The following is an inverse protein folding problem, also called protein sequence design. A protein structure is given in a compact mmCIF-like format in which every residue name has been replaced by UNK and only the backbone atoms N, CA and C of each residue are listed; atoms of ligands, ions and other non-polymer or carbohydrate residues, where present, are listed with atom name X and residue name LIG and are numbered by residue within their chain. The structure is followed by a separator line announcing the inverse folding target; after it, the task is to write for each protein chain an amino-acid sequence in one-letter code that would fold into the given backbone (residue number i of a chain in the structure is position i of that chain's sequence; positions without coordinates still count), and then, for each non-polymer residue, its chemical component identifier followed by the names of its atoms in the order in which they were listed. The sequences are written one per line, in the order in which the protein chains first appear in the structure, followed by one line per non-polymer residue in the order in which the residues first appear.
data_IF_376036972736
#
_entry.id   IF_376036972736
#
_cell.length_a   1.000
_cell.length_b   1.000
_cell.length_c   1.000
_cell.angle_alpha   90.00
_cell.angle_beta   90.00
_cell.angle_gamma   90.00
#
_symmetry.space_group_name_H-M   'P 1'
#
loop_
_entity.id
_entity.type
_entity.pdbx_description
1 polymer ?
#
# COMPACT_ATOMS: atom_id res chain seq x y z
N UNK A 1 -13.01 -18.86 19.15
CA UNK A 1 -12.59 -17.16 19.45
C UNK A 1 -12.91 -16.26 17.76
N UNK A 2 -11.86 -16.97 16.63
CA UNK A 2 -11.62 -16.18 15.69
C UNK A 2 -12.75 -16.12 14.61
N UNK A 3 -13.71 -17.40 14.55
CA UNK A 3 -14.85 -17.39 14.20
C UNK A 3 -15.88 -16.56 14.69
N UNK A 4 -15.84 -16.18 16.18
CA UNK A 4 -17.02 -15.54 16.37
C UNK A 4 -16.66 -13.53 16.56
N UNK A 5 -15.38 -12.95 16.70
CA UNK A 5 -14.72 -11.74 15.94
C UNK A 5 -14.71 -12.09 14.04
N UNK A 6 -14.85 -13.50 13.58
CA UNK A 6 -14.63 -13.18 11.93
C UNK A 6 -15.71 -12.78 11.39
N UNK A 7 -17.31 -13.49 12.30
CA UNK A 7 -18.29 -13.84 11.18
C UNK A 7 -19.02 -12.66 11.17
N UNK A 8 -19.21 -11.53 12.10
CA UNK A 8 -19.98 -10.59 11.76
C UNK A 8 -18.69 -9.07 10.46
N UNK A 9 -17.83 -9.63 10.88
CA UNK A 9 -17.03 -8.31 9.99
C UNK A 9 -16.98 -9.07 8.87
N UNK A 10 -16.94 -10.73 8.24
CA UNK A 10 -16.86 -10.89 7.00
C UNK A 10 -18.72 -11.05 6.52
N UNK A 11 -19.41 -11.00 7.24
CA UNK A 11 -20.72 -11.17 6.71
C UNK A 11 -21.20 -9.54 6.05
N UNK A 12 -20.67 -8.36 6.79
CA UNK A 12 -20.95 -7.17 6.33
C UNK A 12 -20.14 -7.08 5.04
N UNK A 13 -18.98 -7.35 5.23
CA UNK A 13 -17.77 -7.29 3.87
C UNK A 13 -18.53 -7.82 2.61
N UNK A 14 -18.99 -9.45 2.81
CA UNK A 14 -19.83 -9.94 1.63
C UNK A 14 -20.99 -9.14 1.23
N UNK A 15 -21.73 -8.87 1.60
CA UNK A 15 -23.39 -8.14 1.49
C UNK A 15 -23.04 -6.63 1.08
N UNK A 16 -22.01 -6.39 2.05
CA UNK A 16 -22.86 -4.56 1.99
C UNK A 16 -21.51 -3.87 1.78
N UNK A 17 -19.97 -4.39 0.91
CA UNK A 17 -19.05 -3.71 0.46
C UNK A 17 -18.76 -3.58 -0.79
N UNK A 18 -19.02 -2.47 -1.34
CA UNK A 18 -19.23 -2.53 -2.75
C UNK A 18 -17.68 -2.19 -3.16
N UNK A 19 -17.66 -2.27 -4.91
CA UNK A 19 -16.32 -1.67 -5.00
C UNK A 19 -15.83 -0.53 -4.88
N UNK A 20 -14.37 -0.38 -4.82
CA UNK A 20 -13.72 0.98 -4.66
C UNK A 20 -14.36 2.01 -5.16
N UNK A 21 -14.58 2.23 -7.15
CA UNK A 21 -15.18 3.01 -7.63
C UNK A 21 -16.41 3.37 -6.99
N UNK A 22 -17.28 2.22 -6.42
CA UNK A 22 -18.53 3.08 -5.72
C UNK A 22 -18.66 3.87 -4.68
N UNK A 23 -17.36 3.64 -3.55
CA UNK A 23 -17.10 4.52 -2.55
C UNK A 23 -16.48 5.81 -2.84
N UNK A 24 -16.11 5.79 -3.82
CA UNK A 24 -15.54 7.46 -4.49
C UNK A 24 -16.62 7.72 -4.73
N UNK A 25 -17.62 7.32 -5.55
CA UNK A 25 -18.42 8.05 -6.26
C UNK A 25 -19.49 8.34 -4.64
N UNK A 26 -19.94 7.79 -3.97
CA UNK A 26 -20.62 8.10 -2.59
C UNK A 26 -20.08 8.65 -1.91
N UNK A 27 -19.11 8.64 -1.50
CA UNK A 27 -17.75 10.21 -0.91
C UNK A 27 -18.21 11.51 -2.01
N UNK A 28 -18.15 11.39 -3.09
CA UNK A 28 -18.56 12.49 -3.91
C UNK A 28 -19.47 13.25 -3.37
N UNK A 29 -20.53 12.27 -3.39
CA UNK A 29 -21.78 12.81 -3.05
C UNK A 29 -22.05 13.57 -2.09
N UNK A 30 -21.18 12.85 -1.23
CA UNK A 30 -21.29 12.97 0.72
C UNK A 30 -20.79 14.37 0.59
N UNK A 31 -19.59 14.57 0.41
CA UNK A 31 -18.72 15.80 0.18
C UNK A 31 -19.78 16.97 -0.25
N UNK A 32 -20.44 16.88 -1.52
CA UNK A 32 -21.06 17.97 -2.22
C UNK A 32 -22.23 18.33 -1.16
N UNK A 33 -22.87 17.24 -0.48
CA UNK A 33 -24.24 16.98 0.09
C UNK A 33 -23.37 18.19 1.53
N UNK A 34 -22.56 17.91 2.08
CA UNK A 34 -21.83 18.64 3.27
C UNK A 34 -21.89 20.18 2.69
N UNK A 35 -21.17 20.32 2.00
CA UNK A 35 -21.00 21.83 1.09
C UNK A 35 -21.70 22.38 1.31
N UNK A 36 -22.66 21.91 0.77
CA UNK A 36 -24.36 22.84 0.58
C UNK A 36 -24.86 22.69 2.07
N UNK A 37 -24.98 21.76 2.80
CA UNK A 37 -25.87 21.86 3.83
C UNK A 37 -24.86 22.81 4.92
N UNK A 38 -23.87 22.36 5.31
CA UNK A 38 -22.93 22.68 6.35
C UNK A 38 -22.20 24.54 6.17
N UNK A 39 -22.40 24.73 4.95
CA UNK A 39 -21.00 25.36 4.38
C UNK A 39 -22.17 26.21 3.49
N UNK A 40 -23.01 26.18 3.36
CA UNK A 40 -24.54 27.18 2.37
C UNK A 40 -24.12 26.86 1.06
N UNK A 41 -23.43 26.10 0.37
CA UNK A 41 -22.67 26.73 -0.69
C UNK A 41 -24.05 26.12 -1.92
N UNK A 42 -24.21 27.10 -3.28
CA UNK A 42 -25.28 26.37 -4.03
C UNK A 42 -24.51 24.99 -4.50
N UNK A 43 -26.04 24.26 -5.21
CA UNK A 43 -25.56 23.55 -5.98
C UNK A 43 -24.21 23.93 -7.42
N UNK A 44 -24.46 24.42 -8.18
CA UNK A 44 -24.01 25.11 -9.12
C UNK A 44 -22.10 25.42 -8.77
N UNK A 45 -22.44 26.04 -7.11
CA UNK A 45 -20.56 26.30 -6.76
C UNK A 45 -20.14 25.12 -6.26
N UNK A 46 -20.89 24.54 -5.67
CA UNK A 46 -20.20 23.09 -5.84
C UNK A 46 -19.54 22.08 -7.25
N UNK A 47 -20.78 21.82 -8.20
CA UNK A 47 -20.34 21.43 -9.28
C UNK A 47 -19.11 22.19 -10.11
N UNK A 48 -19.14 23.48 -10.01
CA UNK A 48 -17.95 24.24 -10.36
C UNK A 48 -16.69 23.72 -9.46
N UNK A 49 -16.51 23.64 -8.16
CA UNK A 49 -15.52 23.22 -7.57
C UNK A 49 -14.75 22.23 -7.87
N UNK A 50 -15.86 21.32 -7.82
CA UNK A 50 -15.41 19.70 -8.31
C UNK A 50 -14.82 19.53 -10.01
N UNK A 51 -15.84 20.10 -10.53
CA UNK A 51 -14.90 20.20 -11.82
C UNK A 51 -13.76 20.78 -12.28
N UNK A 52 -13.52 21.99 -11.67
CA UNK A 52 -12.13 22.34 -11.96
C UNK A 52 -11.03 22.25 -11.08
N UNK A 53 -11.63 21.20 -9.95
CA UNK A 53 -10.58 20.38 -9.83
C UNK A 53 -10.24 19.17 -10.08
N UNK A 54 -10.82 18.33 -10.99
CA UNK A 54 -10.88 17.21 -11.32
C UNK A 54 -9.87 16.40 -11.78
N UNK A 55 -8.83 17.32 -12.50
CA UNK A 55 -7.88 17.05 -13.16
C UNK A 55 -6.33 17.38 -12.11
N UNK A 56 -6.24 17.89 -11.08
CA UNK A 56 -5.22 18.47 -10.16
C UNK A 56 -4.36 17.37 -9.95
N UNK A 57 -4.66 16.10 -9.86
CA UNK A 57 -3.82 15.31 -9.22
C UNK A 57 -3.20 14.31 -10.45
N UNK A 58 -3.48 14.51 -11.64
CA UNK A 58 -2.80 13.86 -12.76
C UNK A 58 -1.52 12.94 -12.85
N UNK A 59 -0.42 13.78 -12.09
CA UNK A 59 0.88 13.81 -12.48
C UNK A 59 0.87 12.90 -11.28
N UNK A 60 0.69 13.27 -9.98
CA UNK A 60 0.72 12.61 -8.92
C UNK A 60 -0.14 11.32 -8.76
N UNK A 61 -1.10 11.11 -9.75
CA UNK A 61 -1.86 9.80 -9.73
C UNK A 61 -0.71 8.58 -10.75
N UNK A 62 0.02 9.09 -11.57
CA UNK A 62 0.82 8.26 -12.15
C UNK A 62 1.58 7.85 -11.48
N UNK A 63 2.47 8.71 -10.51
CA UNK A 63 3.41 8.33 -9.53
C UNK A 63 2.94 7.13 -8.97
N UNK A 64 1.75 7.74 -8.12
CA UNK A 64 1.39 5.79 -7.50
C UNK A 64 0.58 4.78 -8.24
N UNK A 65 0.19 4.95 -9.38
CA UNK A 65 0.35 3.83 -10.81
C UNK A 65 1.83 3.22 -10.78
N UNK A 66 2.77 4.41 -11.04
CA UNK A 66 4.23 3.53 -11.07
C UNK A 66 4.79 2.81 -10.09
N UNK A 67 4.60 3.14 -8.78
CA UNK A 67 4.63 2.47 -7.40
C UNK A 67 4.09 0.76 -7.39
N UNK A 68 3.12 0.79 -7.86
CA UNK A 68 2.44 -0.89 -7.79
C UNK A 68 2.80 -1.29 -9.13
N UNK A 69 2.88 -1.02 -10.28
CA UNK A 69 3.39 -1.43 -11.20
C UNK A 69 4.25 -1.95 -11.26
N UNK A 70 5.64 -1.03 -11.16
CA UNK A 70 7.19 -1.26 -10.46
C UNK A 70 7.48 -2.11 -10.09
N UNK A 71 6.49 -1.96 -8.85
CA UNK A 71 6.61 -3.13 -7.70
C UNK A 71 6.46 -4.62 -8.54
N UNK A 72 5.30 -4.62 -8.96
CA UNK A 72 4.93 -5.45 -9.22
C UNK A 72 5.92 -6.49 -10.34
N UNK A 73 6.28 -6.07 -11.70
CA UNK A 73 7.41 -5.95 -12.32
C UNK A 73 8.50 -6.36 -11.66
N UNK A 74 9.44 -5.45 -10.61
CA UNK A 74 10.58 -6.38 -10.26
C UNK A 74 10.32 -7.37 -9.16
N UNK A 75 8.60 -8.04 -8.52
CA UNK A 75 8.45 -8.96 -7.77
C UNK A 75 7.87 -10.21 -8.90
N UNK A 76 7.85 -9.99 -9.77
CA UNK A 76 7.87 -11.00 -10.75
C UNK A 76 8.81 -11.56 -11.62
N UNK A 77 10.04 -10.93 -11.26
CA UNK A 77 11.08 -11.45 -12.10
C UNK A 77 11.83 -12.45 -11.93
N UNK A 78 12.14 -13.25 -12.95
CA UNK A 78 13.16 -14.44 -12.66
C UNK A 78 14.35 -15.22 -11.22
N UNK A 79 15.31 -13.75 -11.12
CA UNK A 79 15.69 -13.66 -9.96
C UNK A 79 14.83 -13.87 -8.41
N UNK A 80 13.93 -12.87 -8.52
CA UNK A 80 13.33 -12.51 -7.71
C UNK A 80 12.42 -14.08 -6.86
N UNK A 81 11.99 -14.40 -7.81
CA UNK A 81 11.34 -15.97 -7.94
C UNK A 81 12.06 -17.07 -7.32
N UNK A 82 13.23 -17.09 -7.99
CA UNK A 82 14.12 -18.59 -7.68
C UNK A 82 14.86 -17.70 -6.05
N UNK A 83 14.11 -16.81 -5.56
CA UNK A 83 15.17 -16.24 -4.13
C UNK A 83 14.12 -16.94 -3.53
N UNK A 84 12.86 -16.46 -3.53
CA UNK A 84 11.71 -16.72 -3.11
C UNK A 84 11.89 -18.36 -2.90
N UNK A 85 11.72 -19.06 -4.00
CA UNK A 85 11.59 -20.73 -3.75
C UNK A 85 12.85 -21.34 -3.13
N UNK A 86 14.49 -20.56 -2.92
CA UNK A 86 15.30 -20.89 -1.81
C UNK A 86 14.91 -20.54 -0.45
N UNK A 87 14.25 -19.43 0.02
CA UNK A 87 14.05 -18.32 1.26
C UNK A 87 12.93 -19.83 1.64
N UNK A 88 11.98 -20.48 1.00
CA UNK A 88 10.97 -21.34 1.47
C UNK A 88 11.10 -22.68 2.17
N UNK A 89 12.51 -23.19 1.04
CA UNK A 89 12.97 -24.36 1.94
C UNK A 89 13.80 -24.49 3.44
N UNK A 90 13.78 -22.80 3.87
CA UNK A 90 14.08 -22.83 5.38
C UNK A 90 12.47 -23.12 6.30
N UNK A 91 11.97 -23.32 5.88
CA UNK A 91 10.13 -23.58 6.81
C UNK A 91 10.12 -25.00 7.03
N UNK A 92 10.45 -25.47 8.24
CA UNK A 92 10.36 -26.53 8.58
C UNK A 92 9.35 -27.12 9.06
N UNK A 93 8.34 -26.43 9.28
CA UNK A 93 6.78 -26.82 10.49
C UNK A 93 5.90 -25.55 10.07
N UNK A 94 4.99 -25.67 10.17
CA UNK A 94 3.57 -24.57 9.89
C UNK A 94 3.92 -23.30 10.82
N UNK A 95 4.25 -23.45 11.76
CA UNK A 95 4.74 -21.99 12.50
C UNK A 95 5.71 -21.40 12.14
N UNK A 96 6.99 -22.19 11.68
CA UNK A 96 8.09 -21.37 11.10
C UNK A 96 7.65 -21.01 9.40
N UNK A 97 6.74 -21.69 9.34
CA UNK A 97 6.38 -21.04 7.57
C UNK A 97 5.80 -20.20 7.95
N UNK A 98 4.45 -19.87 8.91
CA UNK A 98 3.95 -18.73 8.90
C UNK A 98 4.25 -17.26 9.71
N UNK A 99 5.92 -18.03 10.50
CA UNK A 99 7.07 -16.37 10.56
C UNK A 99 7.83 -16.43 9.48
N UNK A 100 7.96 -16.89 8.83
CA UNK A 100 8.91 -16.90 7.76
C UNK A 100 7.86 -15.99 6.49
N UNK A 101 7.40 -16.45 6.44
CA UNK A 101 6.10 -15.73 5.26
C UNK A 101 5.85 -14.37 6.12
N UNK A 102 5.70 -14.26 7.49
CA UNK A 102 5.09 -12.95 8.01
C UNK A 102 6.64 -11.54 7.36
N UNK A 103 7.64 -12.66 8.17
CA UNK A 103 9.09 -11.69 7.99
C UNK A 103 9.49 -11.41 6.33
N UNK A 104 8.75 -11.97 5.77
CA UNK A 104 9.53 -11.69 3.87
C UNK A 104 7.99 -10.93 3.43
N UNK A 105 7.23 -10.71 3.82
CA UNK A 105 6.05 -9.94 3.51
C UNK A 105 6.07 -8.27 4.06
N UNK A 106 6.53 -8.78 5.48
CA UNK A 106 7.00 -6.80 5.90
C UNK A 106 8.30 -6.39 5.47
N UNK A 107 9.51 -7.31 5.24
CA UNK A 107 10.32 -6.32 4.57
C UNK A 107 10.29 -5.74 2.56
N UNK A 108 9.43 -6.95 2.29
CA UNK A 108 8.64 -6.75 0.94
C UNK A 108 8.06 -5.62 1.19
N UNK A 109 7.35 -5.24 1.98
CA UNK A 109 5.96 -4.18 1.53
C UNK A 109 6.99 -2.71 2.50
N UNK A 110 7.56 -2.91 2.93
CA UNK A 110 8.65 -1.54 3.65
C UNK A 110 9.77 -1.44 3.12
N UNK A 111 10.00 -1.84 2.08
CA UNK A 111 10.58 -1.83 0.89
C UNK A 111 10.00 -1.16 -0.29
N UNK A 112 8.93 -2.02 -0.86
CA UNK A 112 7.56 -1.36 -2.00
C UNK A 112 6.37 -1.85 -1.55
N UNK A 113 5.03 -1.58 -1.40
CA UNK A 113 4.33 -2.09 -1.02
C UNK A 113 3.44 -2.64 -2.07
N UNK A 114 3.22 -2.25 -3.57
CA UNK A 114 2.96 -2.68 -4.62
C UNK A 114 4.25 -4.75 -4.94
N UNK A 115 5.24 -4.32 -4.62
CA UNK A 115 6.34 -5.49 -4.71
C UNK A 115 5.56 -6.53 -3.35
N UNK A 116 5.70 -5.72 -2.25
CA UNK A 116 5.07 -6.95 -1.16
C UNK A 116 4.24 -7.38 -1.19
N UNK A 117 2.59 -7.18 -1.84
CA UNK A 117 1.55 -7.55 -2.03
C UNK A 117 1.75 -9.02 -2.57
N UNK A 118 2.79 -8.79 -4.02
CA UNK A 118 2.86 -9.82 -4.98
C UNK A 118 4.06 -10.89 -4.37
N UNK A 119 4.70 -10.36 -4.01
CA UNK A 119 6.09 -11.30 -3.07
C UNK A 119 5.38 -12.19 -2.00
N UNK A 120 4.01 -11.56 -1.25
CA UNK A 120 3.67 -12.47 0.01
C UNK A 120 2.70 -13.51 -0.73
N UNK A 121 1.89 -13.46 -1.89
CA UNK A 121 1.27 -14.10 -2.43
C UNK A 121 1.78 -14.96 -2.82
N UNK A 122 2.88 -14.83 -3.84
CA UNK A 122 3.97 -16.08 -4.83
C UNK A 122 4.59 -16.76 -3.03
N UNK A 123 5.26 -16.40 -2.29
CA UNK A 123 6.06 -16.51 -1.12
C UNK A 123 5.23 -17.83 -0.31
N UNK A 124 3.63 -17.22 -0.17
CA UNK A 124 2.95 -17.99 0.47
C UNK A 124 2.73 -19.07 -0.63
N UNK A 125 2.41 -19.27 -1.82
CA UNK A 125 2.49 -20.70 -2.30
C UNK A 125 3.34 -21.43 -2.24
N UNK A 126 4.72 -20.98 -2.73
CA UNK A 126 5.78 -21.49 -2.68
C UNK A 126 6.27 -22.57 -0.97
N UNK A 127 5.75 -20.96 0.10
CA UNK A 127 5.50 -22.10 1.29
C UNK A 127 4.69 -23.34 1.66
N UNK A 128 3.53 -23.65 0.86
CA UNK A 128 2.66 -24.32 1.01
C UNK A 128 2.70 -25.66 0.03
N UNK A 129 3.50 -25.45 -1.30
CA UNK A 129 4.21 -26.62 -1.26
C UNK A 129 4.76 -27.57 -0.72
N UNK A 130 5.77 -26.40 -0.13
CA UNK A 130 6.89 -27.16 1.16
C UNK A 130 6.67 -27.88 2.19
N UNK A 131 5.60 -27.17 3.05
CA UNK A 131 5.21 -27.38 4.48
C UNK A 131 3.61 -27.60 4.41
N UNK A 132 3.14 -28.71 5.30
CA UNK A 132 1.94 -28.77 5.46
C UNK A 132 0.97 -27.51 6.74
N UNK A 133 0.68 -26.68 6.29
CA UNK A 133 0.13 -25.52 6.87
C UNK A 133 -1.79 -24.91 6.66
N UNK A 134 -1.90 -24.39 6.97
CA UNK A 134 -3.12 -23.82 7.01
C UNK A 134 -3.11 -22.69 5.86
N UNK A 135 -3.33 -23.09 4.87
CA UNK A 135 -3.22 -22.14 3.51
C UNK A 135 -4.17 -20.70 3.66
N UNK A 136 -4.69 -20.37 4.11
CA UNK A 136 -5.72 -19.36 5.14
C UNK A 136 -5.08 -18.37 6.06
N UNK A 137 -4.64 -19.00 7.15
CA UNK A 137 -3.61 -18.41 8.04
C UNK A 137 -2.41 -18.00 7.02
N UNK A 138 -1.68 -18.63 6.25
CA UNK A 138 -0.33 -18.05 5.10
C UNK A 138 -1.17 -17.36 4.57
N UNK A 139 -1.76 -16.87 4.12
CA UNK A 139 -2.21 -15.52 2.92
C UNK A 139 -2.37 -14.67 3.96
N UNK A 140 -3.16 -15.06 5.11
CA UNK A 140 -3.34 -13.61 6.02
C UNK A 140 -2.34 -13.46 6.73
N UNK A 141 -1.21 -13.84 7.02
CA UNK A 141 -0.37 -13.23 6.88
C UNK A 141 0.87 -12.69 6.80
N UNK A 142 0.83 -13.51 5.45
CA UNK A 142 1.36 -12.59 4.27
C UNK A 142 0.82 -11.37 3.61
N UNK A 143 -0.52 -11.47 3.86
CA UNK A 143 -1.35 -9.93 3.62
C UNK A 143 -1.18 -9.25 4.89
N UNK A 144 -1.21 -9.69 5.82
CA UNK A 144 -0.87 -8.70 6.90
C UNK A 144 0.42 -7.84 7.08
N UNK A 145 1.43 -8.63 6.45
CA UNK A 145 2.56 -7.79 6.45
C UNK A 145 2.87 -6.45 5.44
N UNK A 146 1.67 -6.02 4.92
CA UNK A 146 1.19 -5.17 4.31
C UNK A 146 1.09 -4.02 5.02
N UNK A 147 0.88 -3.90 6.44
CA UNK A 147 0.52 -2.84 7.19
C UNK A 147 1.38 -1.57 7.76
N UNK A 148 2.78 -2.66 7.39
CA UNK A 148 3.96 -1.66 7.66
C UNK A 148 3.96 -0.68 6.70
N UNK A 149 3.19 -0.75 5.37
CA UNK A 149 3.94 0.24 3.84
C UNK A 149 4.37 1.22 4.14
N UNK A 150 3.21 1.89 4.56
CA UNK A 150 3.31 3.68 5.00
C UNK A 150 4.81 3.51 5.38
N UNK A 151 4.76 3.05 6.68
CA UNK A 151 6.28 3.16 7.58
C UNK A 151 7.36 2.95 6.66
N UNK A 152 7.32 2.71 5.63
CA UNK A 152 8.75 1.68 4.58
C UNK A 152 8.84 2.80 3.88
N UNK A 153 9.62 2.61 2.73
CA UNK A 153 10.91 3.44 1.98
C UNK A 153 9.34 3.83 0.55
N UNK A 154 8.36 3.09 0.22
CA UNK A 154 7.64 3.27 -0.75
C UNK A 154 5.93 4.35 -0.01
N UNK A 155 6.14 5.00 1.06
CA UNK A 155 4.70 5.31 1.88
C UNK A 155 4.33 6.34 1.12
N UNK A 156 3.52 6.46 1.03
CA UNK A 156 2.78 6.86 -0.14
C UNK A 156 2.83 9.18 0.16
N UNK A 157 2.14 8.81 1.67
CA UNK A 157 2.42 10.29 2.03
C UNK A 157 3.69 10.63 2.36
N UNK A 158 4.54 10.23 3.02
CA UNK A 158 5.99 10.75 3.01
C UNK A 158 6.90 10.67 2.35
N UNK A 159 6.49 10.01 1.22
CA UNK A 159 7.12 10.21 0.31
C UNK A 159 6.40 11.39 -1.08
N UNK A 160 5.23 11.49 -0.67
CA UNK A 160 4.62 12.95 -1.49
C UNK A 160 5.00 14.31 -0.97
N UNK A 161 5.22 14.17 0.28
CA UNK A 161 5.52 15.50 1.10
C UNK A 161 7.19 16.03 1.15
N UNK A 162 7.47 14.50 0.24
CA UNK A 162 9.46 14.85 0.66
C UNK A 162 9.16 14.71 -1.19
N UNK A 163 8.34 15.06 -2.12
CA UNK A 163 8.84 15.38 -3.44
C UNK A 163 8.44 16.68 -4.13
N UNK A 164 9.74 17.31 -4.65
CA UNK A 164 9.35 18.56 -5.37
C UNK A 164 7.93 18.53 -5.94
N UNK A 165 7.41 19.96 -6.14
CA UNK A 165 5.91 19.55 -7.20
C UNK A 165 4.87 19.31 -6.16
N UNK A 166 4.75 18.69 -4.99
CA UNK A 166 3.32 18.49 -4.36
C UNK A 166 2.45 19.43 -4.39
N UNK A 167 1.31 19.03 -4.07
CA UNK A 167 0.21 19.50 -4.40
C UNK A 167 -0.04 20.56 -2.73
N UNK A 168 0.79 20.67 -2.17
CA UNK A 168 0.40 21.17 -0.27
C UNK A 168 2.17 21.83 0.07
N UNK A 169 3.31 21.54 -0.80
CA UNK A 169 4.32 21.71 -0.80
C UNK A 169 4.45 23.97 -0.65
N UNK A 170 3.59 24.52 -0.78
CA UNK A 170 3.61 26.13 -0.61
C UNK A 170 3.05 26.63 0.60
N UNK A 171 2.68 25.27 1.49
CA UNK A 171 1.74 25.23 2.67
C UNK A 171 3.12 24.95 3.44
N UNK A 172 3.74 23.83 3.67
CA UNK A 172 4.87 22.93 4.08
C UNK A 172 6.18 22.38 4.11
N UNK A 173 6.15 22.98 2.65
CA UNK A 173 7.80 23.16 1.98
C UNK A 173 8.10 21.43 1.75
N UNK A 174 9.23 21.28 1.60
CA UNK A 174 9.47 19.77 1.89
C UNK A 174 10.28 19.45 3.04
N UNK A 175 9.37 18.17 3.06
CA UNK A 175 9.48 17.42 4.51
C UNK A 175 10.62 16.01 4.02
N UNK A 176 11.91 16.19 4.35
CA UNK A 176 12.48 15.18 3.84
C UNK A 176 12.57 13.55 4.78
N UNK A 177 12.58 12.87 3.99
CA UNK A 177 12.15 10.96 4.67
C UNK A 177 12.95 10.71 5.96
N UNK A 178 14.06 11.71 6.31
CA UNK A 178 14.92 11.87 7.86
C UNK A 178 13.93 12.10 8.93
N UNK A 179 13.16 12.83 8.45
CA UNK A 179 11.88 13.20 9.96
C UNK A 179 10.55 12.07 9.43
N UNK A 180 10.01 11.20 8.79
CA UNK A 180 9.03 10.51 8.02
C UNK A 180 9.61 9.32 8.57
N UNK A 181 10.01 8.59 7.28
CA UNK A 181 10.41 7.07 7.39
C UNK A 181 11.24 6.78 7.79
N UNK A 182 12.13 7.56 8.00
CA UNK A 182 13.87 6.98 8.61
C UNK A 182 13.84 7.86 10.12
N UNK A 183 12.85 8.60 10.41
CA UNK A 183 12.46 9.34 11.84
C UNK A 183 12.66 7.80 12.80
N UNK A 184 13.40 7.92 14.01
CA UNK A 184 13.75 7.08 14.82
C UNK A 184 12.25 6.46 15.82
N UNK A 185 11.13 7.21 15.91
CA UNK A 185 9.92 6.78 16.57
C UNK A 185 9.06 5.78 15.78
N UNK A 186 9.49 6.40 14.11
CA UNK A 186 8.70 5.45 12.95
C UNK A 186 9.33 3.80 13.01
N UNK A 187 11.09 4.43 13.09
CA UNK A 187 11.35 3.07 12.94
C UNK A 187 11.25 2.29 14.26
N UNK A 188 10.98 2.55 15.60
CA UNK A 188 10.56 2.30 16.57
C UNK A 188 9.11 1.38 16.50
N UNK A 189 8.44 2.21 15.82
CA UNK A 189 7.00 1.26 15.56
C UNK A 189 7.42 0.25 14.44
N UNK A 190 7.83 0.11 13.25
CA UNK A 190 8.66 -0.69 12.12
C UNK A 190 8.96 -1.75 13.16
N UNK A 191 9.87 -1.70 13.92
CA UNK A 191 10.53 -2.80 14.97
C UNK A 191 10.06 -3.56 15.62
N UNK A 192 9.18 -2.93 16.45
CA UNK A 192 7.98 -3.55 17.16
C UNK A 192 7.25 -4.46 16.61
N UNK A 193 6.28 -3.69 15.16
CA UNK A 193 5.31 -4.67 14.40
C UNK A 193 6.33 -6.19 13.75
N UNK A 194 7.49 -5.72 13.15
CA UNK A 194 8.68 -6.60 13.28
C UNK A 194 8.92 -8.21 14.12
N UNK A 195 8.36 -8.04 15.48
CA UNK A 195 8.39 -8.91 16.35
C UNK A 195 7.33 -9.33 16.43
N UNK A 196 6.39 -8.25 16.62
CA UNK A 196 5.57 -8.75 17.45
C UNK A 196 4.29 -9.48 16.11
N UNK A 197 4.11 -9.13 14.86
CA UNK A 197 3.47 -9.89 13.88
C UNK A 197 3.78 -11.31 13.58
N UNK A 198 4.75 -11.84 13.61
CA UNK A 198 5.09 -13.22 13.40
C UNK A 198 4.60 -14.14 14.85
N UNK A 199 5.02 -13.64 15.75
CA UNK A 199 4.55 -14.01 16.91
C UNK A 199 3.04 -13.80 17.26
N UNK A 200 2.29 -13.22 17.21
CA UNK A 200 0.99 -12.80 16.88
C UNK A 200 -0.08 -13.93 15.92
N UNK A 201 1.14 -13.81 14.06
CA UNK A 201 0.56 -14.57 13.47
C UNK A 201 0.52 -16.48 13.75
N UNK A 202 2.12 -16.52 14.47
CA UNK A 202 2.13 -18.28 14.75
C UNK A 202 1.31 -18.35 16.20
N UNK A 203 0.79 -17.91 16.90
CA UNK A 203 -0.36 -18.11 17.96
C UNK A 203 -1.49 -18.25 16.94
N UNK A 204 -1.87 -17.60 15.89
CA UNK A 204 -2.92 -18.17 15.14
C UNK A 204 -3.15 -19.27 14.80
N UNK A 205 -2.03 -20.19 14.41
CA UNK A 205 -1.93 -21.69 13.85
C UNK A 205 -2.95 -22.68 14.48
N UNK A 206 -3.66 -23.42 13.79
CA UNK A 206 -5.01 -24.15 14.15
C UNK A 206 -4.33 -25.20 14.76
N UNK A 207 -5.34 -26.19 15.57
CA UNK A 207 -4.62 -27.63 15.84
C UNK A 207 -4.56 -28.02 14.12
N UNK A 208 -4.17 -29.45 13.69
CA UNK A 208 -4.02 -30.50 12.94
C UNK A 208 -5.92 -30.61 12.34
N UNK A 209 -6.65 -30.68 13.37
CA UNK A 209 -8.02 -31.41 12.65
C UNK A 209 -8.82 -29.99 12.32
N UNK A 210 -8.87 -28.51 12.60
CA UNK A 210 -8.97 -27.39 11.92
C UNK A 210 -8.17 -26.73 10.82
N UNK A 211 -7.37 -27.93 10.57
CA UNK A 211 -6.08 -26.70 9.05
C UNK A 211 -6.72 -27.30 8.21
N UNK A 212 -7.31 -26.18 6.61
CA UNK A 212 -7.31 -26.27 5.57
C UNK A 212 -6.34 -26.06 4.48
N UNK A 213 -6.00 -27.26 4.13
CA UNK A 213 -4.93 -27.76 3.24
C UNK A 213 -5.22 -27.03 1.93
N UNK A 214 -4.48 -25.95 0.97
CA UNK A 214 -4.74 -26.36 -0.62
C UNK A 214 -4.36 -27.47 -0.85
N UNK A 215 -5.00 -27.44 -1.96
CA UNK A 215 -4.53 -28.86 -2.74
C UNK A 215 -3.36 -28.43 -4.15
N UNK A 216 -2.43 -29.29 -3.69
CA UNK A 216 -1.27 -29.18 -4.35
C UNK A 216 -0.88 -28.51 -5.58
N UNK A 217 -2.09 -29.36 -6.45
CA UNK A 217 -2.52 -29.41 -8.05
C UNK A 217 -2.59 -28.06 -8.78
N UNK A 218 -3.40 -27.15 -7.25
CA UNK A 218 -3.55 -25.90 -7.61
C UNK A 218 -2.24 -24.66 -7.59
N UNK A 219 -1.16 -25.48 -6.65
CA UNK A 219 -0.19 -24.60 -6.73
C UNK A 219 0.91 -24.68 -7.57
N UNK A 220 0.75 -25.51 -8.58
CA UNK A 220 1.96 -25.68 -9.49
C UNK A 220 1.18 -24.31 -10.48
N UNK A 221 2.15 -23.75 -11.27
CA UNK A 221 2.97 -23.05 -12.26
C UNK A 221 2.09 -23.20 -13.39
N UNK A 222 1.49 -22.48 -14.75
CA UNK A 222 1.40 -23.50 -15.55
C UNK A 222 2.87 -23.30 -16.54
N UNK A 223 3.44 -24.62 -17.25
CA UNK A 223 4.39 -24.56 -17.55
C UNK A 223 5.05 -23.26 -18.95
N UNK A 224 6.13 -22.67 -18.86
CA UNK A 224 5.99 -21.96 -19.67
C UNK A 224 6.39 -22.42 -20.87
N UNK A 225 5.88 -21.55 -21.94
CA UNK A 225 5.61 -22.16 -23.06
C UNK A 225 7.53 -22.06 -23.37
N UNK A 226 7.97 -22.88 -24.54
CA UNK A 226 9.25 -23.52 -24.64
C UNK A 226 9.78 -22.18 -25.13
N UNK A 227 10.99 -21.95 -25.18
CA UNK A 227 11.19 -20.33 -25.56
C UNK A 227 11.59 -21.03 -27.18
N UNK A 228 11.35 -20.05 -28.15
CA UNK A 228 10.77 -20.22 -29.53
C UNK A 228 12.25 -19.59 -29.98
N UNK A 229 12.93 -19.31 -30.80
CA UNK A 229 14.73 -19.14 -31.05
C UNK A 229 13.67 -17.71 -31.72
N UNK A 230 14.40 -16.54 -31.75
CA UNK A 230 14.16 -15.61 -32.62
C UNK A 230 14.30 -15.41 -34.17
N UNK A 231 13.07 -15.82 -34.93
CA UNK A 231 13.27 -15.58 -36.13
C UNK A 231 13.49 -14.74 -36.77
N UNK A 232 12.70 -13.59 -36.51
CA UNK A 232 13.39 -12.38 -37.15
C UNK A 232 14.02 -11.54 -36.14
N UNK A 233 14.95 -9.83 -36.78
CA UNK A 233 15.58 -9.14 -36.20
C UNK A 233 14.83 -8.70 -35.04
N UNK A 234 13.32 -7.93 -35.50
CA UNK A 234 12.36 -7.47 -34.08
C UNK A 234 12.77 -8.49 -33.00
N UNK A 235 12.42 -9.79 -33.15
CA UNK A 235 12.48 -10.79 -32.03
C UNK A 235 13.70 -11.27 -31.34
N UNK A 236 14.47 -10.68 -32.07
CA UNK A 236 16.36 -10.62 -31.71
C UNK A 236 16.13 -9.82 -30.72
N UNK A 237 15.57 -8.34 -30.75
CA UNK A 237 15.45 -7.00 -29.94
C UNK A 237 14.85 -7.46 -28.58
N UNK A 238 13.42 -7.87 -29.23
CA UNK A 238 13.05 -8.19 -28.10
C UNK A 238 13.28 -9.20 -26.94
N UNK A 239 14.14 -10.27 -27.13
CA UNK A 239 14.95 -10.82 -26.66
C UNK A 239 16.44 -10.64 -26.71
N UNK A 240 16.52 -9.14 -26.35
CA UNK A 240 18.34 -9.16 -25.95
C UNK A 240 18.29 -8.65 -24.69
N UNK A 241 18.91 -9.20 -24.09
CA UNK A 241 19.65 -8.91 -23.01
C UNK A 241 20.84 -8.06 -22.74
N UNK A 242 21.24 -7.71 -24.18
CA UNK A 242 22.32 -6.59 -23.92
C UNK A 242 21.22 -5.46 -24.35
N UNK A 243 20.63 -5.63 -24.87
CA UNK A 243 19.51 -3.91 -25.02
C UNK A 243 18.72 -3.50 -23.86
N UNK A 244 18.65 -4.37 -22.78
CA UNK A 244 18.00 -4.28 -21.51
C UNK A 244 19.20 -4.05 -20.53
N UNK A 245 20.31 -4.18 -20.56
CA UNK A 245 21.61 -3.79 -19.59
C UNK A 245 21.94 -2.88 -20.19
N UNK A 246 22.20 -2.08 -21.42
CA UNK A 246 22.56 -0.74 -21.96
C UNK A 246 21.76 0.22 -21.54
N UNK A 247 20.54 -0.19 -21.45
CA UNK A 247 19.54 0.84 -20.92
C UNK A 247 19.73 0.88 -19.14
N UNK A 248 19.21 -0.38 -18.59
CA UNK A 248 19.09 -0.67 -17.59
C UNK A 248 20.28 -0.52 -16.26
N UNK A 249 21.21 -0.81 -17.15
CA UNK A 249 22.84 -0.46 -15.66
C UNK A 249 22.81 1.35 -16.23
N UNK A 250 22.49 2.05 -17.42
CA UNK A 250 23.10 3.53 -17.08
C UNK A 250 21.97 4.11 -16.03
N UNK A 251 20.99 3.53 -15.88
CA UNK A 251 19.78 4.09 -15.03
C UNK A 251 20.36 3.50 -13.40
N UNK A 252 20.53 2.37 -13.03
CA UNK A 252 20.90 2.00 -11.87
C UNK A 252 22.29 2.51 -11.68
N UNK A 253 23.30 3.35 -12.75
CA UNK A 253 24.59 3.89 -12.10
C UNK A 253 23.93 5.35 -11.59
N UNK A 254 22.86 5.64 -12.58
CA UNK A 254 22.00 7.15 -12.13
C UNK A 254 22.12 7.11 -10.62
N UNK A 255 21.33 6.03 -10.43
CA UNK A 255 20.85 6.52 -8.50
C UNK A 255 22.05 6.30 -7.71
N UNK A 256 22.77 5.41 -8.29
CA UNK A 256 24.41 5.66 -7.58
C UNK A 256 24.58 6.84 -7.25
N UNK A 257 24.93 7.79 -8.16
CA UNK A 257 25.40 9.16 -8.34
C UNK A 257 24.10 10.05 -7.79
N UNK A 258 23.19 9.94 -8.16
CA UNK A 258 22.03 10.71 -7.22
C UNK A 258 22.41 10.61 -6.04
N UNK A 259 22.30 9.59 -5.34
CA UNK A 259 22.57 9.06 -3.50
C UNK A 259 23.83 9.34 -3.12
N UNK A 260 25.45 9.04 -3.78
CA UNK A 260 25.98 9.86 -4.31
C UNK A 260 26.44 11.88 -3.62
N UNK A 261 25.54 12.11 -4.65
CA UNK A 261 25.18 13.52 -4.38
C UNK A 261 24.78 14.28 -2.99
N UNK A 262 24.18 13.07 -2.34
CA UNK A 262 22.96 13.58 -0.92
C UNK A 262 21.97 13.67 -1.45
N UNK A 263 21.07 12.64 -2.80
CA UNK A 263 19.45 12.56 -2.90
C UNK A 263 19.20 12.28 -1.71
N UNK A 264 17.84 12.68 -1.86
CA UNK A 264 16.80 11.92 -0.90
C UNK A 264 15.88 11.15 -1.83
N UNK A 265 14.98 10.26 -0.90
CA UNK A 265 14.34 9.06 -1.15
C UNK A 265 12.60 10.06 -1.14
N UNK A 266 12.31 10.44 -2.49
CA UNK A 266 11.02 10.68 -2.92
C UNK A 266 10.30 9.69 -3.72
N UNK A 267 9.28 9.52 -4.36
CA UNK A 267 8.15 9.16 -5.34
C UNK A 267 8.88 8.66 -6.71
N UNK A 268 9.43 10.15 -7.60
CA UNK A 268 10.24 9.25 -8.36
C UNK A 268 11.48 8.56 -8.29
N UNK A 269 12.08 8.72 -7.10
CA UNK A 269 13.32 8.17 -6.83
C UNK A 269 13.07 6.64 -6.72
N UNK A 270 11.55 6.30 -5.88
CA UNK A 270 11.23 5.06 -5.83
C UNK A 270 10.85 4.14 -7.04
N UNK A 271 10.08 5.00 -8.19
CA UNK A 271 9.67 4.46 -9.21
C UNK A 271 10.88 4.13 -9.73
N UNK A 272 12.05 4.91 -10.22
CA UNK A 272 13.11 4.96 -10.79
C UNK A 272 14.26 3.61 -10.25
N UNK A 273 14.08 3.04 -8.96
CA UNK A 273 14.58 2.02 -8.59
C UNK A 273 14.24 1.16 -9.03
N UNK A 274 12.62 0.96 -8.58
CA UNK A 274 11.92 -0.50 -9.20
C UNK A 274 11.73 -0.65 -10.79
N UNK A 275 11.77 0.67 -10.90
CA UNK A 275 11.87 0.51 -12.84
C UNK A 275 13.38 0.08 -13.56
N UNK A 276 14.48 0.55 -13.37
CA UNK A 276 15.49 -0.02 -13.52
C UNK A 276 15.83 -1.38 -13.18
N UNK A 277 15.93 -1.68 -11.90
CA UNK A 277 15.87 -3.09 -11.15
C UNK A 277 15.32 -4.09 -12.14
N UNK A 278 13.76 -3.54 -12.44
CA UNK A 278 13.27 -4.80 -13.28
C UNK A 278 13.31 -4.92 -14.65
N UNK A 279 14.06 -3.48 -15.28
CA UNK A 279 14.83 -3.65 -16.77
C UNK A 279 15.82 -4.58 -16.70
N UNK A 280 16.72 -4.48 -15.57
CA UNK A 280 18.20 -5.48 -15.94
C UNK A 280 17.73 -6.95 -15.25
N UNK A 281 16.53 -7.22 -14.28
CA UNK A 281 16.49 -8.52 -13.79
C UNK A 281 15.88 -9.23 -14.32
N UNK A 282 14.99 -8.60 -15.54
CA UNK A 282 13.96 -9.07 -16.59
C UNK A 282 14.96 -10.04 -17.49
N UNK A 283 15.57 -9.12 -17.87
CA UNK A 283 16.65 -9.65 -18.90
C UNK A 283 16.39 -9.44 -19.90
N UNK A 284 15.23 -9.17 -20.87
CA UNK A 284 14.52 -9.02 -22.16
C UNK A 284 13.33 -8.32 -22.13
N UNK A 285 12.72 -7.49 -22.86
CA UNK A 285 11.85 -6.68 -22.99
C UNK A 285 10.58 -7.41 -23.15
N UNK A 286 10.75 -8.87 -23.66
CA UNK A 286 9.50 -9.73 -23.93
C UNK A 286 9.05 -10.17 -22.27
N UNK A 287 10.37 -10.40 -21.22
CA UNK A 287 9.60 -10.72 -20.49
C UNK A 287 9.19 -9.47 -19.25
N UNK A 288 9.65 -8.85 -19.19
CA UNK A 288 9.52 -7.22 -18.51
C UNK A 288 7.84 -6.92 -19.32
N UNK A 289 8.08 -6.83 -20.28
CA UNK A 289 6.24 -6.43 -20.96
C UNK A 289 5.14 -7.35 -20.64
N UNK A 290 5.64 -8.74 -20.46
CA UNK A 290 4.60 -9.81 -20.35
C UNK A 290 3.81 -9.62 -18.51
N UNK A 291 5.25 -8.77 -17.84
CA UNK A 291 5.07 -8.50 -16.45
C UNK A 291 4.37 -7.37 -16.29
N UNK A 292 4.52 -6.51 -17.20
CA UNK A 292 3.68 -5.28 -17.44
C UNK A 292 2.09 -5.31 -17.72
N UNK A 293 1.90 -6.55 -18.65
CA UNK A 293 0.44 -6.50 -18.77
C UNK A 293 -0.50 -6.99 -17.46
N UNK A 294 -0.05 -7.96 -16.74
CA UNK A 294 -0.26 -8.30 -15.69
C UNK A 294 -0.26 -7.40 -14.66
N UNK A 295 0.61 -6.06 -14.26
CA UNK A 295 0.74 -5.55 -13.41
C UNK A 295 -0.13 -4.49 -13.35
N UNK A 296 -0.40 -3.60 -15.13
CA UNK A 296 -1.58 -2.69 -14.90
C UNK A 296 -3.17 -2.80 -14.47
N UNK A 297 -3.15 -4.11 -14.91
CA UNK A 297 -4.39 -4.93 -14.42
C UNK A 297 -4.78 -4.62 -13.07
N UNK A 298 -4.03 -4.22 -12.48
CA UNK A 298 -3.60 -4.17 -10.92
C UNK A 298 -3.75 -3.18 -10.12
N UNK A 299 -3.59 -2.08 -11.23
CA UNK A 299 -3.63 -0.62 -11.29
C UNK A 299 -5.13 0.41 -11.57
N UNK A 300 -5.94 -0.07 -12.32
CA UNK A 300 -6.90 0.44 -12.90
C UNK A 300 -7.95 0.71 -11.57
N UNK A 301 -8.01 0.65 -10.74
CA UNK A 301 -8.77 1.31 -9.66
C UNK A 301 -7.92 2.69 -9.22
N UNK A 302 -6.44 2.77 -9.71
CA UNK A 302 -5.87 4.31 -9.10
C UNK A 302 -6.01 4.76 -10.60
N UNK A 303 -6.36 4.17 -11.84
CA UNK A 303 -6.60 4.95 -13.30
C UNK A 303 -7.76 5.87 -12.78
N UNK A 304 -8.85 5.15 -12.74
CA UNK A 304 -10.46 6.00 -12.32
C UNK A 304 -10.33 6.69 -10.80
N UNK A 305 -10.27 6.44 -10.22
CA UNK A 305 -10.70 6.75 -8.80
C UNK A 305 -9.80 8.24 -9.00
N UNK A 306 -8.83 8.77 -9.11
CA UNK A 306 -7.63 9.31 -8.57
C UNK A 306 -8.37 11.06 -8.99
N UNK A 307 -9.00 10.90 -10.38
CA UNK A 307 -9.72 12.07 -10.47
C UNK A 307 -10.68 12.49 -9.42
N UNK A 308 -11.93 11.66 -9.38
CA UNK A 308 -12.58 11.82 -8.28
C UNK A 308 -12.06 12.36 -7.01
N UNK A 309 -10.89 12.20 -6.38
CA UNK A 309 -10.49 12.63 -5.03
C UNK A 309 -9.78 13.80 -5.26
N UNK A 310 -9.51 13.84 -6.47
CA UNK A 310 -9.06 15.46 -6.52
C UNK A 310 -9.98 16.38 -6.70
N UNK A 311 -11.37 15.74 -7.16
CA UNK A 311 -12.28 16.92 -6.92
C UNK A 311 -13.21 16.56 -5.81
N UNK A 312 -13.11 15.87 -4.93
CA UNK A 312 -13.00 15.51 -3.90
C UNK A 312 -12.72 16.63 -2.76
N UNK A 313 -11.42 16.94 -3.28
CA UNK A 313 -10.08 17.79 -2.46
C UNK A 313 -10.67 18.86 -2.82
N UNK A 314 -11.14 19.11 -3.83
CA UNK A 314 -11.51 20.76 -4.34
C UNK A 314 -12.75 21.04 -4.21
N UNK A 315 -13.54 19.74 -3.45
CA UNK A 315 -15.00 20.42 -2.71
C UNK A 315 -14.54 20.41 -1.61
N UNK A 316 -13.56 20.20 -0.61
CA UNK A 316 -13.53 20.23 0.35
C UNK A 316 -12.44 21.36 0.82
N UNK A 317 -11.60 22.09 0.16
CA UNK A 317 -10.79 22.79 0.49
C UNK A 317 -11.68 24.82 -0.54
N UNK A 318 -12.44 24.44 -1.41
CA UNK A 318 -13.25 25.39 -2.09
C UNK A 318 -14.89 25.76 -1.43
N UNK A 319 -15.12 25.16 -0.67
CA UNK A 319 -16.20 25.83 0.17
C UNK A 319 -16.37 26.05 1.60
N UNK A 320 -15.32 25.41 2.30
CA UNK A 320 -14.86 25.81 3.34
C UNK A 320 -15.05 24.60 4.48
N UNK A 321 -15.47 23.33 4.19
CA UNK A 321 -15.47 22.01 4.69
C UNK A 321 -13.93 21.79 5.55
N UNK A 322 -12.92 21.95 4.27
CA UNK A 322 -11.72 21.59 5.11
C UNK A 322 -11.59 22.35 6.58
N UNK A 323 -11.64 23.31 6.58
CA UNK A 323 -11.22 24.83 7.43
C UNK A 323 -12.33 23.54 8.83
N UNK A 324 -13.86 24.13 8.78
CA UNK A 324 -14.70 23.40 9.92
C UNK A 324 -14.14 22.18 10.53
N UNK A 325 -13.76 21.12 9.76
CA UNK A 325 -13.41 19.94 10.38
C UNK A 325 -11.94 20.33 11.27
N UNK A 326 -10.97 20.91 10.38
CA UNK A 326 -9.87 21.06 11.24
C UNK A 326 -10.72 22.10 12.30
N UNK A 327 -10.99 22.72 12.58
CA UNK A 327 -11.47 23.23 14.07
C UNK A 327 -11.82 22.15 14.82
N UNK A 328 -12.80 21.33 14.57
CA UNK A 328 -12.92 20.21 15.28
C UNK A 328 -11.86 19.29 15.71
N UNK A 329 -10.49 19.40 14.89
CA UNK A 329 -9.49 18.31 15.51
C UNK A 329 -8.91 19.88 16.29
N UNK A 330 -8.52 20.98 16.06
CA UNK A 330 -7.91 21.90 17.08
C UNK A 330 -8.95 21.53 18.48
N UNK A 331 -10.45 21.29 18.87
CA UNK A 331 -11.24 21.71 19.47
C UNK A 331 -11.17 20.74 20.39
N UNK A 332 -10.66 19.09 19.85
CA UNK A 332 -10.61 18.28 20.46
C UNK A 332 -8.96 17.48 21.07
N UNK A 333 -7.75 17.83 20.26
CA UNK A 333 -6.59 17.65 20.43
C UNK A 333 -5.72 18.86 20.65
N UNK A 334 -4.19 18.13 21.48
CA UNK A 334 -3.09 19.15 21.86
C UNK A 334 -2.11 18.65 20.29
N UNK A 335 -1.03 19.87 20.65
CA UNK A 335 0.11 19.32 19.38
C UNK A 335 0.86 18.04 19.79
N UNK A 336 0.47 17.17 21.14
CA UNK A 336 1.23 15.75 21.38
C UNK A 336 0.17 14.84 20.53
N UNK A 337 -1.00 14.95 21.23
CA UNK A 337 -2.04 14.15 20.34
C UNK A 337 -2.39 14.30 19.35
N UNK A 338 -2.28 15.09 18.51
CA UNK A 338 -3.17 15.22 17.41
C UNK A 338 -2.26 14.16 16.17
N UNK A 339 -0.71 13.95 16.21
CA UNK A 339 -0.60 12.47 15.56
C UNK A 339 -1.52 10.80 15.73
N UNK A 340 -2.23 10.63 16.92
CA UNK A 340 -3.04 9.80 17.19
C UNK A 340 -4.23 10.17 16.42
N UNK A 341 -5.19 11.23 17.07
CA UNK A 341 -6.22 11.50 16.46
C UNK A 341 -6.13 11.50 14.63
N UNK A 342 -5.23 12.10 13.85
CA UNK A 342 -5.04 11.67 12.44
C UNK A 342 -4.58 10.70 12.36
N UNK A 343 -3.96 9.70 13.39
CA UNK A 343 -4.01 7.93 12.96
C UNK A 343 -5.83 7.45 13.00
N UNK A 344 -6.47 7.72 14.06
CA UNK A 344 -7.64 7.51 14.03
C UNK A 344 -8.37 7.92 12.98
N UNK A 345 -8.63 9.20 12.66
CA UNK A 345 -9.29 9.63 11.36
C UNK A 345 -8.57 9.12 10.32
N UNK A 346 -7.49 8.94 10.09
CA UNK A 346 -6.90 7.98 9.01
C UNK A 346 -7.67 6.73 8.71
N UNK A 347 -7.76 5.95 9.60
CA UNK A 347 -7.83 4.45 9.86
C UNK A 347 -10.06 4.70 9.38
N UNK A 348 -10.41 5.71 9.91
CA UNK A 348 -11.78 6.09 9.37
C UNK A 348 -11.94 6.02 8.22
N UNK A 349 -11.33 7.08 7.37
CA UNK A 349 -11.42 7.59 6.29
C UNK A 349 -10.98 7.32 5.49
N UNK A 350 -9.83 5.64 5.55
CA UNK A 350 -9.35 4.59 4.48
C UNK A 350 -10.53 4.07 4.14
N UNK A 351 -11.40 3.49 5.24
CA UNK A 351 -12.30 2.50 4.99
C UNK A 351 -13.27 2.74 3.96
N UNK A 352 -13.45 4.30 3.37
CA UNK A 352 -13.81 4.86 2.46
C UNK A 352 -13.09 5.30 1.00
N UNK A 353 -11.65 5.59 1.38
CA UNK A 353 -10.63 6.06 0.67
C UNK A 353 -9.41 4.86 0.46
N UNK A 354 -9.88 3.83 -0.26
CA UNK A 354 -8.60 2.70 0.09
C UNK A 354 -7.42 3.46 -0.55
N UNK A 355 -6.87 3.94 -0.67
CA UNK A 355 -5.92 4.70 -1.39
C UNK A 355 -4.69 5.60 -0.55
N UNK A 356 -3.37 5.20 -0.12
CA UNK A 356 -3.15 6.57 1.15
C UNK A 356 -2.75 7.46 0.19
N UNK A 357 -2.32 7.55 -1.21
CA UNK A 357 -1.99 9.30 -2.26
C UNK A 357 -3.56 9.54 -1.67
N UNK A 358 -4.89 9.43 -2.65
CA UNK A 358 -6.12 10.00 -2.54
C UNK A 358 -6.63 10.08 -1.49
N UNK A 359 -6.39 9.70 -0.48
CA UNK A 359 -6.21 9.69 0.77
C UNK A 359 -5.66 10.96 1.93
N UNK A 360 -4.47 11.18 1.19
CA UNK A 360 -3.92 12.62 1.42
C UNK A 360 -4.08 13.79 0.99
N UNK A 361 -4.95 13.47 -0.02
CA UNK A 361 -5.63 14.68 -1.17
C UNK A 361 -6.58 15.16 -0.33
N UNK A 362 -7.46 14.43 0.61
CA UNK A 362 -8.71 14.58 1.01
C UNK A 362 -8.36 14.79 2.53
N UNK A 363 -7.55 14.55 3.16
CA UNK A 363 -6.99 14.51 4.86
C UNK A 363 -5.75 15.81 4.84
N UNK A 364 -5.04 16.28 4.18
CA UNK A 364 -4.45 17.21 4.39
C UNK A 364 -4.77 18.82 4.15
N UNK A 365 -5.56 18.97 3.47
CA UNK A 365 -6.16 20.39 3.88
C UNK A 365 -6.99 20.29 5.06
N UNK A 366 -7.38 19.11 6.06
CA UNK A 366 -7.93 19.32 7.53
C UNK A 366 -6.96 19.38 8.40
N UNK A 367 -5.84 18.39 8.08
CA UNK A 367 -4.94 17.88 8.88
C UNK A 367 -3.29 18.91 9.41
N UNK A 368 -3.45 19.52 8.15
CA UNK A 368 -2.19 20.44 8.14
C UNK A 368 -2.58 22.00 8.77
N UNK A 369 -4.07 22.45 8.54
CA UNK A 369 -4.28 23.68 9.41
C UNK A 369 -4.16 23.74 10.70
N UNK A 370 -4.78 21.98 10.95
CA UNK A 370 -4.86 21.70 12.48
C UNK A 370 -3.42 21.56 13.44
N UNK A 371 -2.80 20.84 12.55
CA UNK A 371 -1.32 21.06 12.99
C UNK A 371 -0.74 22.81 13.25
N UNK A 372 -0.80 23.29 12.01
CA UNK A 372 -0.49 24.31 12.37
C UNK A 372 -0.49 25.61 13.52
N UNK A 373 -2.43 25.22 13.60
CA UNK A 373 -2.70 25.93 14.72
C UNK A 373 -2.43 25.35 16.11
N UNK A 374 -2.31 24.40 16.15
CA UNK A 374 -1.96 23.74 17.68
C UNK A 374 -0.07 23.43 17.88
N UNK A 375 0.57 24.14 16.69
CA UNK A 375 2.12 24.48 17.02
C UNK A 375 2.65 22.65 16.85
N UNK A 376 1.36 21.71 16.35
CA UNK A 376 2.34 20.26 16.24
C UNK A 376 3.00 19.98 15.13
N UNK A 377 4.06 18.74 15.58
CA UNK A 377 4.76 18.45 14.29
C UNK A 377 4.04 17.60 13.36
N UNK A 378 4.76 18.63 11.57
CA UNK A 378 3.63 18.10 10.57
C UNK A 378 3.91 16.46 10.31
N UNK A 379 5.47 16.40 10.56
CA UNK A 379 5.69 15.11 9.55
C UNK A 379 5.10 14.11 10.58
N UNK A 380 5.04 14.27 11.82
CA UNK A 380 4.42 12.77 12.75
C UNK A 380 2.72 13.09 12.82
N UNK A 381 2.60 14.21 11.93
CA UNK A 381 0.59 14.24 11.75
C UNK A 381 0.49 13.99 10.80
N UNK A 382 1.08 13.80 9.96
CA UNK A 382 1.01 13.27 7.99
C UNK A 382 1.44 11.80 8.36
N UNK A 383 2.41 11.28 9.30
CA UNK A 383 2.68 9.85 9.19
C UNK A 383 1.58 9.17 10.12
N UNK A 384 0.54 9.92 11.16
CA UNK A 384 -0.69 9.36 11.89
C UNK A 384 -1.20 9.02 10.69
N UNK A 385 -2.03 10.14 9.85
CA UNK A 385 -2.72 10.13 9.04
C UNK A 385 -1.80 8.18 8.05
N UNK A 386 -1.10 8.16 8.06
CA UNK A 386 -0.67 7.21 6.76
C UNK A 386 -0.40 5.81 7.47
N UNK A 387 0.41 5.66 8.75
CA UNK A 387 -0.30 4.57 9.68
C UNK A 387 -1.90 4.25 9.56
N UNK A 388 -2.79 5.34 9.58
CA UNK A 388 -4.13 5.02 9.91
C UNK A 388 -4.64 4.20 8.58
N UNK A 389 -4.10 5.00 7.38
CA UNK A 389 -4.38 4.33 6.04
C UNK A 389 -3.91 2.88 5.87
N UNK A 390 -2.55 2.33 6.22
CA UNK A 390 -1.72 1.00 6.41
C UNK A 390 -2.85 0.33 7.39
N UNK A 391 -3.33 0.52 8.51
CA UNK A 391 -3.86 -0.08 9.47
C UNK A 391 -5.33 -0.60 9.08
N UNK A 392 -5.82 -0.13 8.52
CA UNK A 392 -7.19 -0.14 8.30
C UNK A 392 -7.11 -0.69 7.00
N UNK A 393 -6.27 -1.36 6.09
CA UNK A 393 -6.18 -2.07 4.67
C UNK A 393 -6.53 -3.43 5.22
N UNK A 394 -5.96 -4.22 6.67
CA UNK A 394 -6.35 -5.10 6.92
C UNK A 394 -7.99 -5.58 6.66
N UNK A 395 -8.88 -4.13 7.01
CA UNK A 395 -10.43 -4.57 6.81
C UNK A 395 -10.62 -4.45 4.97
N UNK A 396 -9.94 -3.72 4.68
CA UNK A 396 -10.24 -3.76 3.44
C UNK A 396 -9.67 -4.91 1.93
N UNK A 397 -10.72 -4.82 1.45
CA UNK A 397 -10.44 -6.33 0.55
C UNK A 397 -9.84 -5.77 -0.64
N UNK A 398 -9.86 -4.76 -1.13
CA UNK A 398 -9.47 -3.58 -2.28
C UNK A 398 -7.77 -3.94 -2.80
N UNK A 399 -7.07 -4.27 -1.37
CA UNK A 399 -5.90 -4.42 -1.83
C UNK A 399 -5.36 -5.89 -1.70
N UNK A 400 -6.70 -6.52 -0.94
CA UNK A 400 -6.22 -8.42 -0.56
C UNK A 400 -6.71 -8.43 -1.99
N UNK A 401 -7.56 -7.99 -2.66
CA UNK A 401 -8.37 -9.14 -3.71
C UNK A 401 -7.30 -9.08 -5.05
N UNK A 402 -6.17 -8.98 -5.17
CA UNK A 402 -5.40 -9.02 -6.40
C UNK A 402 -4.09 -10.07 -5.61
N UNK A 403 -3.75 -10.42 -4.28
CA UNK A 403 -3.47 -11.49 -3.39
C UNK A 403 -3.45 -12.62 -3.77
N UNK A 404 -5.44 -12.60 -3.32
CA UNK A 404 -6.35 -13.29 -2.90
C UNK A 404 -6.20 -14.29 -4.75
N UNK A 405 -6.89 -13.42 -5.57
CA UNK A 405 -6.88 -13.69 -6.92
C UNK A 405 -5.74 -15.01 -7.05
N UNK A 406 -4.64 -14.92 -7.23
CA UNK A 406 -3.41 -15.53 -7.40
C UNK A 406 -3.42 -16.78 -5.73
N UNK A 407 -3.82 -16.37 -4.73
CA UNK A 407 -3.97 -17.31 -3.88
C UNK A 407 -5.21 -18.39 -4.11
N UNK A 408 -5.73 -18.12 -4.65
CA UNK A 408 -7.18 -18.84 -4.79
C UNK A 408 -8.63 -19.18 -4.04
N UNK A 409 -7.86 -17.82 -3.10
CA UNK A 409 -8.77 -17.64 -1.87
C UNK A 409 -10.25 -16.61 -1.66
N UNK A 410 -11.28 -16.60 -1.02
CA UNK A 410 -11.74 -14.95 -1.02
C UNK A 410 -11.73 -14.46 0.21
N UNK A 411 -11.74 -13.45 0.45
CA UNK A 411 -11.73 -12.50 1.49
C UNK A 411 -12.14 -13.10 2.67
N UNK A 412 -13.06 -13.78 2.84
CA UNK A 412 -13.96 -14.55 4.18
C UNK A 412 -13.26 -15.25 4.54
N UNK A 413 -12.02 -15.87 3.81
CA UNK A 413 -11.34 -17.03 4.15
C UNK A 413 -10.30 -16.70 4.93
N UNK A 414 -9.69 -15.62 4.51
CA UNK A 414 -8.61 -14.99 5.63
C UNK A 414 -8.91 -13.84 6.74
N UNK A 415 -10.32 -12.99 6.20
CA UNK A 415 -10.87 -11.84 7.09
C UNK A 415 -10.73 -12.04 8.73
N UNK A 416 -10.87 -13.26 9.13
CA UNK A 416 -10.66 -12.93 10.90
C UNK A 416 -9.23 -13.33 11.50
N UNK A 417 -8.01 -13.55 10.56
CA UNK A 417 -6.51 -13.44 10.97
C UNK A 417 -6.59 -11.82 10.81
N UNK A 418 -6.77 -11.12 10.04
CA UNK A 418 -6.60 -9.94 9.58
C UNK A 418 -7.21 -9.09 10.75
N UNK A 419 -8.46 -9.55 10.91
CA UNK A 419 -9.32 -8.64 12.36
C UNK A 419 -7.83 -8.35 13.86
N UNK A 420 -7.53 -10.02 13.78
CA UNK A 420 -6.77 -9.98 14.95
C UNK A 420 -5.57 -8.91 14.90
N UNK A 421 -5.18 -9.06 13.82
CA UNK A 421 -3.85 -8.76 13.38
C UNK A 421 -3.88 -7.10 13.49
N UNK A 422 -5.34 -6.69 13.05
CA UNK A 422 -5.62 -5.02 13.11
C UNK A 422 -6.15 -4.58 14.72
N UNK A 423 -6.50 -5.44 15.17
CA UNK A 423 -6.73 -5.04 16.82
C UNK A 423 -4.94 -4.99 17.54
N UNK A 424 -4.37 -5.72 16.78
CA UNK A 424 -2.71 -6.00 17.65
C UNK A 424 -1.77 -4.79 16.90
N UNK A 425 -1.71 -4.91 15.79
CA UNK A 425 -1.16 -3.15 15.16
C UNK A 425 -1.75 -2.35 15.66
N UNK A 426 -2.76 -2.17 15.85
CA UNK A 426 -3.23 -0.95 16.17
C UNK A 426 -3.00 -0.22 17.25
N UNK A 427 -3.04 -0.96 18.19
CA UNK A 427 -2.75 -0.69 19.50
C UNK A 427 -1.02 -0.40 19.38
N UNK A 428 -0.13 -1.36 19.10
CA UNK A 428 0.96 -1.47 18.82
C UNK A 428 1.51 0.51 18.23
N UNK A 429 0.84 0.63 17.19
CA UNK A 429 1.19 1.93 16.12
C UNK A 429 0.31 3.24 17.48
N UNK A 430 -1.20 3.03 17.70
CA UNK A 430 -1.75 3.93 18.45
C UNK A 430 -0.88 4.55 19.51
N UNK A 431 -0.35 3.64 20.23
CA UNK A 431 0.63 3.41 21.90
C UNK A 431 1.67 4.14 20.92
N UNK A 432 2.80 3.79 19.85
CA UNK A 432 3.97 4.31 19.52
C UNK A 432 3.64 6.17 19.12
N UNK A 433 2.24 6.47 18.39
CA UNK A 433 2.20 7.64 17.87
C UNK A 433 1.42 8.68 18.96
N UNK A 434 1.68 7.78 20.65
CA UNK A 434 1.27 8.55 21.94
C UNK A 434 2.46 8.58 22.88
N UNK A 435 3.48 7.87 22.52
CA UNK A 435 4.56 7.99 23.32
C UNK A 435 5.89 8.27 23.03
N UNK A 436 5.98 7.92 21.52
CA UNK A 436 7.18 8.43 21.06
C UNK A 436 7.34 9.76 20.40
#
# INVERSE_FOLDING_TARGET
MLRALSRPATRLMERWLPDAFIFVLVLTIIAAACAMIFEGNSPTAVIRMWGDGFWKLLEFSMQMLLVLVTGYILASSPPVRALLARLAGLASSAGSAVVLVTLVSLAAAWLNWGFGLVVGAIFARELARQVRVDYRLLVAAAYSGFVIWHGGISGSIPLTISTPGHFTEDQIGLIPTSETIFAWWNLAIVAVLVVVMPIANRMMVPSDEDTVLVDRAKLEDAPEPAPIAPDTPAERMENSRILMWLVGIPGVIWLVMYFAGGGGLNLNVVNTIFLFLGVVLHGTARSLLSALDNAVKGGAGIVIQFPFYAGIMAIMTGSGLAASMSEFFVSISTAETLPFWSFIAGGIVNIFVPSGGGQWAVQAPVMLPAAEALGADIARVAMGVAWGDAWTNLLQPFWALPMLGIAGLKARDIMGFCVVMLLVTGLVIGAGLLLL
#
